data_IF_159871684868
#
_entry.id   IF_159871684868
#
_cell.length_a   1.000
_cell.length_b   1.000
_cell.length_c   1.000
_cell.angle_alpha   90.00
_cell.angle_beta   90.00
_cell.angle_gamma   90.00
#
_symmetry.space_group_name_H-M   'P 1'
#
loop_
_entity.id
_entity.type
_entity.pdbx_description
1 polymer ?
#
# COMPACT_ATOMS: atom_id res chain seq x y z
N UNK A 1 0.68 -10.22 -21.67
CA UNK A 1 1.40 -9.96 -20.84
C UNK A 1 2.68 -9.76 -20.68
N UNK A 2 3.67 -9.00 -20.44
CA UNK A 2 5.43 -9.38 -20.46
C UNK A 2 6.07 -10.29 -19.70
N UNK A 3 6.84 -11.12 -19.76
CA UNK A 3 6.74 -12.31 -19.17
C UNK A 3 8.79 -11.11 -18.85
N UNK A 4 8.97 -11.41 -18.00
CA UNK A 4 10.54 -10.77 -17.31
C UNK A 4 10.96 -12.69 -17.27
N UNK A 5 12.34 -13.08 -17.16
CA UNK A 5 12.65 -13.84 -16.43
C UNK A 5 13.69 -13.08 -15.53
N UNK A 6 13.87 -13.90 -14.48
CA UNK A 6 14.56 -13.24 -13.21
C UNK A 6 15.27 -14.56 -12.25
N UNK A 7 16.24 -14.42 -12.07
CA UNK A 7 16.68 -15.70 -11.11
C UNK A 7 16.52 -15.30 -9.41
N UNK A 8 15.77 -16.56 -9.08
CA UNK A 8 15.24 -17.04 -7.85
C UNK A 8 15.83 -18.06 -7.36
N UNK A 9 16.44 -17.75 -6.33
CA UNK A 9 16.48 -19.02 -5.11
C UNK A 9 15.22 -19.97 -5.21
N UNK A 10 14.96 -21.24 -5.82
CA UNK A 10 13.94 -21.92 -5.77
C UNK A 10 13.51 -22.72 -4.42
N UNK A 11 14.67 -22.73 -3.65
CA UNK A 11 14.42 -23.38 -2.25
C UNK A 11 13.42 -22.27 -1.05
N UNK A 12 13.91 -20.82 -1.49
CA UNK A 12 13.39 -19.57 -1.11
C UNK A 12 12.37 -19.40 -1.46
N UNK A 13 11.82 -19.94 -2.56
CA UNK A 13 10.23 -19.43 -3.24
C UNK A 13 9.61 -20.47 -3.03
N UNK A 14 9.75 -21.53 -2.65
CA UNK A 14 9.08 -22.96 -1.91
C UNK A 14 8.40 -22.16 -0.66
N UNK A 15 9.57 -21.79 0.03
CA UNK A 15 9.37 -21.41 1.38
C UNK A 15 8.07 -20.67 1.61
N UNK A 16 8.45 -19.26 0.79
CA UNK A 16 7.57 -18.27 0.20
C UNK A 16 6.16 -18.56 -0.39
N UNK A 17 5.69 -19.56 -0.88
CA UNK A 17 5.21 -19.89 -1.40
C UNK A 17 3.96 -20.31 -0.73
N UNK A 18 4.42 -21.49 0.73
CA UNK A 18 4.10 -22.17 1.67
C UNK A 18 3.66 -21.14 2.41
N UNK A 19 4.37 -20.26 2.60
CA UNK A 19 4.18 -19.38 3.88
C UNK A 19 3.10 -18.32 3.28
N UNK A 20 3.06 -18.07 2.06
CA UNK A 20 2.06 -17.24 1.71
C UNK A 20 0.45 -17.78 1.50
N UNK A 21 0.59 -19.30 1.01
CA UNK A 21 -0.36 -20.06 1.20
C UNK A 21 -1.27 -19.91 -0.58
N UNK A 22 -0.17 -19.05 -1.92
CA UNK A 22 -0.30 -19.20 -2.72
C UNK A 22 0.02 -20.41 -4.03
N UNK A 23 -0.48 -20.56 -4.88
CA UNK A 23 -0.55 -21.66 -5.90
C UNK A 23 0.57 -21.71 -6.71
N UNK A 24 0.82 -20.28 -7.36
CA UNK A 24 1.83 -19.95 -8.43
C UNK A 24 2.90 -19.41 -7.85
N UNK A 25 4.52 -19.45 -8.87
CA UNK A 25 5.46 -18.76 -8.18
C UNK A 25 4.99 -17.17 -8.84
N UNK A 26 4.53 -16.60 -10.36
CA UNK A 26 3.85 -15.56 -9.87
C UNK A 26 3.60 -15.05 -9.03
N UNK A 27 2.11 -15.69 -8.64
CA UNK A 27 1.15 -15.31 -7.39
C UNK A 27 1.94 -14.82 -6.19
N UNK A 28 3.18 -15.50 -5.44
CA UNK A 28 3.87 -15.21 -4.42
C UNK A 28 4.69 -14.27 -4.72
N UNK A 29 5.58 -13.79 -6.16
CA UNK A 29 5.98 -12.51 -6.48
C UNK A 29 5.44 -11.41 -6.58
N UNK A 30 4.12 -11.66 -6.72
CA UNK A 30 3.22 -9.91 -6.56
C UNK A 30 2.48 -10.25 -5.62
N UNK A 31 2.23 -10.81 -5.24
CA UNK A 31 1.72 -10.33 -3.43
C UNK A 31 2.88 -10.34 -2.73
N UNK A 32 4.66 -10.63 -2.66
CA UNK A 32 5.73 -10.14 -1.88
C UNK A 32 6.00 -8.43 -2.28
N UNK A 33 5.86 -8.31 -3.68
CA UNK A 33 5.72 -7.04 -4.30
C UNK A 33 5.06 -5.90 -3.71
N UNK A 34 3.74 -6.28 -3.52
CA UNK A 34 2.23 -5.72 -3.31
C UNK A 34 2.65 -5.17 -1.78
N UNK A 35 3.40 -6.41 -1.17
CA UNK A 35 3.65 -5.96 0.20
C UNK A 35 4.65 -5.41 0.55
N UNK A 36 5.95 -4.96 -0.30
CA UNK A 36 6.87 -4.31 0.68
C UNK A 36 6.32 -3.15 -0.44
N UNK A 37 5.89 -2.92 -1.29
CA UNK A 37 4.86 -1.49 -1.51
C UNK A 37 4.22 -0.93 -0.63
N UNK A 38 3.37 -1.63 -0.22
CA UNK A 38 2.40 -1.19 1.33
C UNK A 38 3.22 -0.96 2.26
N UNK A 39 4.33 -1.80 2.74
CA UNK A 39 5.26 -1.29 3.61
C UNK A 39 5.99 -0.14 3.76
N UNK A 40 6.43 -0.01 2.61
CA UNK A 40 7.60 1.17 2.01
C UNK A 40 6.64 2.82 1.98
N UNK A 41 5.03 2.21 1.48
CA UNK A 41 4.39 3.91 1.47
C UNK A 41 3.74 4.46 2.92
N UNK A 42 3.55 3.50 3.83
CA UNK A 42 3.37 3.63 5.24
C UNK A 42 4.19 4.57 5.83
N UNK A 43 5.23 5.12 6.00
CA UNK A 43 6.32 5.96 6.83
C UNK A 43 5.80 7.33 5.63
N UNK A 44 5.72 7.52 4.63
CA UNK A 44 5.25 8.87 4.16
C UNK A 44 3.69 9.49 4.26
N UNK A 45 3.25 8.16 4.01
CA UNK A 45 1.77 8.90 4.78
C UNK A 45 1.44 8.98 5.82
N UNK A 46 2.14 8.64 6.89
CA UNK A 46 1.93 8.54 8.25
C UNK A 46 2.43 10.54 8.69
N UNK A 47 4.20 10.59 7.86
CA UNK A 47 4.68 11.63 8.49
C UNK A 47 3.68 13.16 7.58
N UNK A 48 2.92 12.66 6.45
CA UNK A 48 2.69 13.91 5.98
C UNK A 48 1.31 13.97 7.12
N UNK A 49 1.08 13.39 7.91
CA UNK A 49 -0.05 13.88 8.61
C UNK A 49 0.59 13.79 9.63
N UNK A 50 1.14 13.66 10.62
CA UNK A 50 2.22 14.21 11.33
C UNK A 50 2.94 15.76 11.28
N UNK A 51 3.55 15.88 10.16
CA UNK A 51 3.68 17.32 9.72
C UNK A 51 2.68 18.49 9.29
N UNK A 52 1.61 17.77 9.18
CA UNK A 52 0.51 18.62 9.21
C UNK A 52 0.31 20.10 9.95
N UNK A 53 0.82 21.36 9.60
CA UNK A 53 0.70 22.28 10.05
C UNK A 53 -0.41 23.30 9.92
N UNK A 54 -1.55 23.16 10.92
CA UNK A 54 -3.10 24.02 10.38
C UNK A 54 -2.49 25.36 10.55
N UNK A 55 -2.98 25.74 9.55
CA UNK A 55 -3.09 27.44 10.01
C UNK A 55 -4.25 27.98 10.89
N UNK A 56 -3.85 28.99 11.55
CA UNK A 56 -5.00 29.11 13.04
C UNK A 56 -6.70 29.20 12.91
N UNK A 57 -6.84 29.91 11.61
CA UNK A 57 -8.04 29.46 11.07
C UNK A 57 -8.48 28.44 10.52
N UNK A 58 -8.16 27.26 10.50
CA UNK A 58 -8.69 25.92 10.29
C UNK A 58 -8.65 25.17 11.88
N UNK A 59 -8.24 25.67 12.69
CA UNK A 59 -8.42 25.21 14.29
C UNK A 59 -9.90 25.54 14.40
N UNK A 60 -10.79 24.92 15.01
CA UNK A 60 -12.39 25.03 15.23
C UNK A 60 -13.15 25.58 14.46
N UNK A 61 -12.62 25.47 12.91
CA UNK A 61 -13.27 25.60 11.88
C UNK A 61 -14.33 25.32 12.13
N UNK A 62 -15.88 25.91 11.68
CA UNK A 62 -17.41 25.68 11.94
C UNK A 62 -17.35 24.78 10.73
N UNK A 63 -17.94 23.28 10.99
CA UNK A 63 -18.26 21.91 10.35
C UNK A 63 -19.48 22.76 9.13
N UNK A 64 -19.07 22.43 7.64
CA UNK A 64 -19.96 22.79 6.35
C UNK A 64 -20.22 21.24 6.45
N UNK A 65 -21.84 21.23 6.63
CA UNK A 65 -22.85 20.44 5.54
C UNK A 65 -22.66 20.35 4.27
N UNK A 66 -22.21 19.18 3.58
CA UNK A 66 -22.52 19.05 2.26
C UNK A 66 -24.02 19.23 1.94
N UNK A 67 -23.51 20.61 1.11
CA UNK A 67 -25.14 20.72 0.30
C UNK A 67 -25.87 19.36 -0.46
N UNK A 68 -26.87 18.88 -0.36
CA UNK A 68 -27.53 17.35 -0.75
C UNK A 68 -27.33 17.83 -1.74
N UNK A 69 -26.98 16.73 -2.99
CA UNK A 69 -26.48 16.92 -4.48
C UNK A 69 -28.08 16.45 -4.84
N UNK A 70 -28.59 17.89 -5.80
CA UNK A 70 -29.47 17.89 -6.91
C UNK A 70 -29.85 17.03 -7.72
N UNK A 71 -30.41 16.03 -7.23
CA UNK A 71 -31.03 14.95 -8.41
C UNK A 71 -31.83 15.56 -9.74
#
# INVERSE_FOLDING_TARGET
MAVTSIDINPDELKQAKELAGTSTNRETVDLALRTLIAVRRQPAAVERIIGRTFAPEQIDAPTIAPAAART
#
